data_IF_778356110054
#
_entry.id   IF_778356110054
#
_cell.length_a   1.000
_cell.length_b   1.000
_cell.length_c   1.000
_cell.angle_alpha   90.00
_cell.angle_beta   90.00
_cell.angle_gamma   90.00
#
_symmetry.space_group_name_H-M   'P 1'
#
loop_
_entity.id
_entity.type
_entity.pdbx_description
1 polymer ?
#
# COMPACT_ATOMS: atom_id res chain seq x y z
N UNK A 1 -9.11 7.86 47.58
CA UNK A 1 -9.06 7.24 46.58
C UNK A 1 -9.74 8.11 45.61
N UNK A 2 -8.47 8.59 44.78
CA UNK A 2 -8.47 9.56 43.40
C UNK A 2 -8.80 8.88 42.31
N UNK A 3 -9.99 9.32 41.69
CA UNK A 3 -10.80 8.93 40.44
C UNK A 3 -9.76 9.58 39.39
N UNK A 4 -9.06 8.67 38.58
CA UNK A 4 -7.88 8.96 37.53
C UNK A 4 -9.31 8.91 36.19
N UNK A 5 -9.45 10.15 35.40
CA UNK A 5 -10.09 10.24 34.89
C UNK A 5 -9.04 10.15 33.80
N UNK A 6 -9.04 9.28 32.93
CA UNK A 6 -8.13 9.36 31.83
C UNK A 6 -8.65 9.96 30.86
N UNK A 7 -7.96 11.43 29.94
CA UNK A 7 -8.39 11.89 29.32
C UNK A 7 -7.39 11.34 27.79
N UNK A 8 -8.36 11.03 26.81
CA UNK A 8 -7.76 10.63 25.48
C UNK A 8 -6.18 11.49 25.19
N UNK A 9 -5.60 11.33 24.96
CA UNK A 9 -4.49 12.44 24.54
C UNK A 9 -4.02 12.37 23.03
N UNK A 10 -4.49 11.90 22.27
CA UNK A 10 -5.18 12.46 20.81
C UNK A 10 -5.98 13.30 20.32
N UNK A 11 -5.70 14.53 20.02
CA UNK A 11 -6.92 15.30 19.20
C UNK A 11 -7.17 14.05 17.79
N UNK A 12 -8.22 14.15 17.70
CA UNK A 12 -8.99 13.02 16.42
C UNK A 12 -8.50 14.25 15.45
N UNK A 13 -7.57 13.71 14.31
CA UNK A 13 -7.27 14.61 13.34
C UNK A 13 -8.89 14.87 12.58
N UNK A 14 -8.91 15.69 12.29
CA UNK A 14 -9.88 16.48 11.43
C UNK A 14 -10.53 15.72 9.71
N UNK A 15 -10.44 14.06 9.83
CA UNK A 15 -10.79 14.04 8.78
C UNK A 15 -11.68 14.91 8.04
N UNK A 16 -10.98 15.96 6.66
CA UNK A 16 -11.75 16.65 5.86
C UNK A 16 -12.54 15.39 5.25
N UNK A 17 -13.42 15.74 5.76
CA UNK A 17 -14.90 14.97 4.55
C UNK A 17 -14.85 14.89 3.82
N UNK A 18 -14.30 13.99 2.87
CA UNK A 18 -14.46 13.58 1.42
C UNK A 18 -15.08 12.35 1.59
N UNK A 19 -16.58 12.38 1.34
CA UNK A 19 -17.57 11.49 1.47
C UNK A 19 -16.98 10.27 0.45
N UNK A 20 -16.39 9.29 0.74
CA UNK A 20 -16.01 8.00 -0.05
C UNK A 20 -17.88 7.42 -0.31
N UNK A 21 -17.97 7.07 -1.81
CA UNK A 21 -18.81 6.13 -1.80
C UNK A 21 -18.84 5.04 -1.08
N UNK A 22 -19.67 4.37 -0.38
CA UNK A 22 -19.52 2.82 -0.02
C UNK A 22 -19.25 1.89 -1.11
N UNK A 23 -18.05 0.98 -0.83
CA UNK A 23 -18.23 0.00 -1.67
C UNK A 23 -19.24 -1.18 -1.77
N UNK A 24 -19.90 -0.78 -2.82
CA UNK A 24 -21.09 -2.02 -3.21
C UNK A 24 -20.97 -2.59 -4.67
N UNK A 25 -19.66 -2.45 -5.05
CA UNK A 25 -19.59 -3.31 -6.50
C UNK A 25 -19.83 -4.40 -6.96
N UNK A 26 -19.81 -5.56 -5.53
CA UNK A 26 -19.90 -6.53 -5.67
C UNK A 26 -21.23 -6.75 -4.94
N UNK A 27 -22.41 -5.85 -4.60
CA UNK A 27 -23.45 -6.31 -3.64
C UNK A 27 -24.65 -7.21 -4.79
N UNK A 28 -24.09 -6.72 -6.04
CA UNK A 28 -25.41 -7.67 -7.07
C UNK A 28 -24.81 -8.63 -7.63
N UNK A 29 -25.73 -9.29 -7.49
CA UNK A 29 -25.01 -10.44 -9.08
C UNK A 29 -24.28 -10.17 -10.46
N UNK A 30 -23.40 -10.68 -10.21
CA UNK A 30 -22.77 -10.52 -11.26
C UNK A 30 -23.48 -11.60 -12.57
N UNK A 31 -23.19 -11.30 -14.14
CA UNK A 31 -24.12 -11.97 -14.93
C UNK A 31 -23.01 -13.01 -15.23
N UNK A 32 -21.51 -12.74 -15.41
CA UNK A 32 -20.07 -13.58 -15.23
C UNK A 32 -19.49 -12.86 -14.88
N UNK A 33 -18.42 -13.87 -13.48
CA UNK A 33 -16.89 -13.41 -13.70
C UNK A 33 -16.41 -12.45 -14.45
N UNK A 34 -15.74 -11.40 -14.21
CA UNK A 34 -14.84 -10.72 -14.23
C UNK A 34 -13.53 -10.37 -13.54
N UNK A 35 -12.34 -10.15 -14.10
CA UNK A 35 -11.23 -9.95 -13.66
C UNK A 35 -11.42 -8.61 -13.02
N UNK A 36 -10.36 -8.38 -11.59
CA UNK A 36 -10.48 -7.09 -11.26
C UNK A 36 -9.22 -6.26 -11.89
N UNK A 37 -10.13 -5.27 -11.97
CA UNK A 37 -9.34 -4.18 -12.92
C UNK A 37 -9.65 -2.96 -12.27
N UNK A 38 -8.64 -2.07 -12.15
CA UNK A 38 -8.61 -1.06 -11.45
C UNK A 38 -8.95 0.53 -12.22
N UNK A 39 -10.24 0.37 -12.64
CA UNK A 39 -10.92 1.90 -13.51
C UNK A 39 -11.99 2.64 -12.54
N UNK A 40 -12.39 3.56 -13.38
CA UNK A 40 -13.22 4.61 -12.14
C UNK A 40 -14.53 4.12 -11.97
N UNK A 41 -14.89 2.83 -11.56
CA UNK A 41 -15.59 2.56 -10.51
C UNK A 41 -15.21 2.11 -9.27
N UNK A 42 -13.69 1.49 -9.58
CA UNK A 42 -13.26 1.00 -8.31
C UNK A 42 -12.25 2.03 -7.97
N UNK A 43 -12.17 3.15 -8.88
CA UNK A 43 -11.53 4.65 -7.74
C UNK A 43 -12.50 5.08 -6.87
N UNK A 44 -13.75 5.21 -7.35
CA UNK A 44 -14.94 6.00 -6.33
C UNK A 44 -15.10 5.22 -5.26
N UNK A 45 -15.08 4.26 -4.72
CA UNK A 45 -15.29 3.47 -3.84
C UNK A 45 -13.85 3.02 -3.06
N UNK A 46 -12.73 3.28 -3.83
CA UNK A 46 -11.41 2.65 -3.52
C UNK A 46 -11.01 2.76 -1.50
N UNK A 47 -11.09 3.95 -1.34
CA UNK A 47 -11.04 4.40 0.05
C UNK A 47 -11.50 3.05 1.25
N UNK A 48 -13.44 3.24 1.07
CA UNK A 48 -13.61 2.35 1.49
C UNK A 48 -13.45 0.54 1.62
N UNK A 49 -13.15 0.45 0.07
CA UNK A 49 -12.97 -1.21 -0.29
C UNK A 49 -12.05 -1.49 0.27
N UNK A 50 -10.32 -0.63 0.62
CA UNK A 50 -9.27 -1.15 1.09
C UNK A 50 -9.74 -0.79 2.60
N UNK A 51 -10.11 -0.53 3.32
CA UNK A 51 -9.57 0.06 4.65
C UNK A 51 -10.87 -1.22 5.25
N UNK A 52 -12.10 -1.54 4.60
CA UNK A 52 -12.72 -2.45 5.02
C UNK A 52 -12.24 -4.13 4.21
N UNK A 53 -11.09 -3.91 3.17
CA UNK A 53 -10.80 -5.44 2.76
C UNK A 53 -9.55 -5.78 3.42
N UNK A 54 -8.80 -4.80 3.87
CA UNK A 54 -7.31 -4.93 4.22
C UNK A 54 -7.18 -4.64 5.73
N UNK A 55 -7.23 -5.36 6.87
CA UNK A 55 -6.44 -5.49 8.22
C UNK A 55 -5.35 -4.55 8.78
N UNK A 56 -5.45 -3.63 9.18
CA UNK A 56 -4.04 -2.98 9.52
C UNK A 56 -3.81 -1.41 8.67
N UNK A 57 -4.70 -1.39 7.33
CA UNK A 57 -4.32 -0.52 6.49
C UNK A 57 -4.21 0.63 6.69
N UNK A 58 -4.82 1.21 7.73
CA UNK A 58 -4.62 3.26 8.10
C UNK A 58 -3.27 2.70 9.02
N UNK A 59 -3.30 1.70 9.87
CA UNK A 59 -1.54 1.29 11.03
C UNK A 59 0.02 1.64 9.61
N UNK A 60 -0.63 0.92 8.60
CA UNK A 60 0.43 0.11 7.49
C UNK A 60 1.06 1.80 7.05
N UNK A 61 -0.24 2.49 7.04
CA UNK A 61 0.55 3.58 5.70
C UNK A 61 0.54 4.53 6.58
N UNK A 62 0.23 5.22 7.88
CA UNK A 62 0.84 6.10 8.84
C UNK A 62 2.49 5.30 9.09
N UNK A 63 2.42 4.45 9.09
CA UNK A 63 3.85 4.02 9.79
C UNK A 63 5.23 3.76 8.43
N UNK A 64 4.81 3.95 7.32
CA UNK A 64 5.53 4.12 5.74
C UNK A 64 5.65 5.66 6.38
N UNK A 65 5.13 6.57 6.60
CA UNK A 65 5.16 8.02 6.74
C UNK A 65 6.26 8.06 7.61
N UNK A 66 6.03 7.66 9.09
CA UNK A 66 6.86 7.87 9.86
C UNK A 66 8.50 6.82 9.82
N UNK A 67 8.46 5.89 9.19
CA UNK A 67 10.02 5.03 8.67
C UNK A 67 10.30 5.98 7.65
N UNK A 68 9.38 6.44 6.40
CA UNK A 68 10.29 7.39 5.88
C UNK A 68 11.07 8.72 6.46
N UNK A 69 10.57 9.22 7.23
CA UNK A 69 11.37 10.57 7.86
C UNK A 69 12.67 10.19 8.54
N UNK A 70 12.86 8.81 9.02
CA UNK A 70 14.15 7.69 9.61
C UNK A 70 15.08 7.45 8.27
N UNK A 71 14.53 7.06 6.90
CA UNK A 71 15.14 6.95 5.96
C UNK A 71 15.37 7.75 4.76
N UNK A 72 14.83 8.77 4.77
CA UNK A 72 14.57 10.16 3.97
C UNK A 72 16.24 10.72 4.07
N UNK A 73 17.12 10.67 2.94
CA UNK A 73 18.11 11.72 2.70
C UNK A 73 18.01 12.42 1.47
N UNK A 74 18.90 13.94 1.90
CA UNK A 74 18.93 14.97 1.51
C UNK A 74 19.12 14.52 -0.25
N UNK A 75 18.73 15.50 -1.36
CA UNK A 75 19.11 14.97 -2.88
C UNK A 75 18.39 13.91 -3.08
N UNK A 76 17.54 13.11 -2.62
CA UNK A 76 16.74 11.66 -3.09
C UNK A 76 15.51 11.81 -3.33
N UNK A 77 15.19 11.05 -4.39
CA UNK A 77 13.52 10.61 -4.66
C UNK A 77 12.98 9.67 -3.02
N UNK A 78 12.05 9.46 -3.14
CA UNK A 78 10.99 8.84 -2.40
C UNK A 78 9.61 8.02 -3.68
N UNK A 79 10.12 7.01 -3.20
CA UNK A 79 8.86 6.32 -4.58
C UNK A 79 7.94 6.20 -3.41
N UNK A 80 6.99 5.72 -4.22
CA UNK A 80 5.67 4.77 -4.37
C UNK A 80 4.98 4.79 -5.19
N UNK A 81 5.14 3.02 -5.37
CA UNK A 81 5.15 2.21 -6.76
C UNK A 81 3.57 1.43 -6.27
N UNK A 82 2.64 2.14 -7.36
CA UNK A 82 1.40 1.69 -7.03
C UNK A 82 0.71 2.74 -6.19
N UNK A 83 0.89 3.73 -6.45
CA UNK A 83 0.48 5.35 -5.42
C UNK A 83 -1.23 4.62 -5.60
N UNK A 84 -1.98 4.21 -6.20
CA UNK A 84 -3.35 4.58 -6.44
C UNK A 84 -4.21 5.79 -6.10
N UNK A 85 -4.76 6.24 -4.97
CA UNK A 85 -4.87 7.49 -4.68
C UNK A 85 -4.17 8.18 -3.77
N UNK A 86 -3.18 7.66 -3.91
CA UNK A 86 -1.97 8.33 -3.22
C UNK A 86 -2.30 8.61 -1.76
N UNK A 87 -2.74 7.19 -1.22
CA UNK A 87 -2.42 7.17 0.68
C UNK A 87 -1.10 7.46 1.38
N UNK A 88 -0.37 6.05 0.59
CA UNK A 88 0.68 6.09 0.92
C UNK A 88 1.97 7.90 0.75
N UNK A 89 1.59 7.63 -0.40
CA UNK A 89 2.02 9.43 -0.87
C UNK A 89 2.03 10.56 -0.01
N UNK A 90 0.86 10.62 0.41
CA UNK A 90 0.18 11.51 1.47
C UNK A 90 0.93 11.53 2.74
N UNK A 91 1.11 10.42 3.34
CA UNK A 91 2.16 9.96 4.66
C UNK A 91 3.49 10.20 4.19
N UNK A 92 4.17 9.93 3.02
CA UNK A 92 5.54 10.40 2.96
C UNK A 92 5.33 12.25 2.93
N UNK A 93 4.77 12.72 2.30
CA UNK A 93 4.57 14.24 2.50
C UNK A 93 4.32 14.90 3.57
N UNK A 94 3.48 14.10 4.05
CA UNK A 94 3.24 14.80 5.50
C UNK A 94 4.87 14.51 6.78
N UNK A 95 5.19 13.58 6.62
CA UNK A 95 6.26 13.01 7.18
C UNK A 95 7.36 13.27 7.32
N UNK A 96 7.66 13.26 6.45
CA UNK A 96 9.44 13.92 5.50
C UNK A 96 9.59 15.43 5.79
N UNK A 97 10.48 15.95 6.51
CA UNK A 97 11.03 17.16 6.31
C UNK A 97 12.06 17.45 5.75
N UNK A 98 13.19 16.21 4.92
CA UNK A 98 14.36 16.42 4.78
C UNK A 98 14.57 17.44 3.22
N UNK A 99 15.52 18.29 3.34
CA UNK A 99 15.88 19.21 2.38
C UNK A 99 15.78 18.45 0.78
N UNK A 100 16.08 19.03 0.18
CA UNK A 100 15.67 18.71 -1.41
C UNK A 100 15.53 17.21 -1.49
N UNK A 101 14.30 16.66 -0.76
CA UNK A 101 13.49 15.77 -1.37
C UNK A 101 12.44 15.86 -1.93
N UNK A 102 11.89 14.95 -2.71
CA UNK A 102 10.82 14.89 -3.29
C UNK A 102 10.15 13.17 -3.60
N UNK A 103 8.42 13.53 -3.59
CA UNK A 103 8.31 12.22 -3.64
C UNK A 103 7.92 11.93 -5.32
N UNK A 104 7.90 10.39 -5.64
CA UNK A 104 7.49 10.29 -6.83
C UNK A 104 6.75 9.08 -6.44
N UNK A 105 5.20 9.40 -7.07
CA UNK A 105 3.99 8.32 -7.46
C UNK A 105 3.55 8.06 -8.38
N UNK A 106 4.04 6.87 -8.44
CA UNK A 106 3.69 5.78 -9.80
C UNK A 106 2.56 5.02 -9.91
N UNK A 107 1.70 4.59 -11.14
CA UNK A 107 0.70 3.67 -11.40
C UNK A 107 0.30 3.44 -12.74
N UNK A 108 0.06 2.60 -12.93
CA UNK A 108 -0.21 2.40 -14.13
C UNK A 108 -2.00 2.75 -14.77
N UNK A 109 -2.78 2.60 -13.52
CA UNK A 109 -3.95 3.29 -13.99
C UNK A 109 -4.50 4.78 -14.09
N UNK A 110 -4.51 5.29 -15.43
CA UNK A 110 -5.02 6.85 -15.96
C UNK A 110 -6.31 6.97 -14.74
N UNK A 111 -7.06 6.34 -14.44
CA UNK A 111 -8.41 7.01 -13.55
C UNK A 111 -7.59 6.91 -12.19
N UNK A 112 -6.91 5.78 -11.52
CA UNK A 112 -6.23 6.38 -9.93
C UNK A 112 -5.33 7.12 -10.07
N UNK A 113 -4.61 7.69 -11.10
CA UNK A 113 -3.66 8.91 -11.27
C UNK A 113 -3.89 10.12 -11.51
N UNK A 114 -4.89 10.41 -12.32
CA UNK A 114 -6.03 11.15 -12.24
C UNK A 114 -6.59 11.79 -11.04
N UNK A 115 -7.01 10.34 -10.16
CA UNK A 115 -8.11 10.74 -9.15
C UNK A 115 -6.98 11.25 -7.98
N UNK A 116 -5.55 10.83 -7.78
CA UNK A 116 -4.34 10.93 -7.09
C UNK A 116 -4.31 12.71 -7.28
N UNK A 117 -3.98 13.09 -8.19
CA UNK A 117 -3.71 14.21 -8.76
C UNK A 117 -4.66 15.12 -7.58
N UNK A 118 -6.05 15.06 -8.19
CA UNK A 118 -6.94 15.78 -7.26
C UNK A 118 -6.75 15.69 -6.09
N UNK A 119 -6.53 14.89 -5.25
CA UNK A 119 -6.40 14.58 -3.84
C UNK A 119 -5.36 15.63 -3.37
N UNK A 120 -3.91 15.01 -4.31
CA UNK A 120 -2.98 16.04 -3.77
C UNK A 120 -2.83 17.32 -3.75
N UNK A 121 -3.51 17.91 -5.57
CA UNK A 121 -4.01 19.30 -5.37
C UNK A 121 -4.83 19.93 -4.17
N UNK A 122 -5.60 19.23 -3.65
CA UNK A 122 -6.60 20.28 -2.81
C UNK A 122 -5.73 19.85 -1.17
N UNK A 123 -5.12 18.92 -1.33
CA UNK A 123 -4.16 19.09 -0.25
C UNK A 123 -3.09 20.29 0.43
N UNK A 124 -2.50 20.48 -0.64
CA UNK A 124 -1.55 21.56 -1.34
C UNK A 124 -2.11 23.10 -0.81
N UNK A 125 -3.63 23.22 -1.41
CA UNK A 125 -4.03 24.46 -0.84
C UNK A 125 -4.22 24.31 0.76
N UNK A 126 -4.70 23.07 1.78
CA UNK A 126 -4.55 23.45 2.81
C UNK A 126 -3.46 23.06 3.75
N UNK A 127 -2.39 22.67 3.64
CA UNK A 127 -1.40 22.59 4.44
C UNK A 127 0.26 23.18 3.69
N UNK A 128 0.44 24.47 3.89
CA UNK A 128 2.01 24.63 4.27
C UNK A 128 2.85 23.56 4.56
N UNK A 129 4.34 23.76 3.41
CA UNK A 129 5.53 22.57 4.19
C UNK A 129 5.06 21.13 3.53
N UNK A 130 4.31 20.92 2.64
CA UNK A 130 4.33 19.62 2.12
C UNK A 130 5.52 19.01 0.99
N UNK A 131 6.49 18.19 1.20
CA UNK A 131 7.04 17.51 0.28
C UNK A 131 6.43 17.42 -1.00
N UNK A 132 7.18 18.16 -2.28
CA UNK A 132 7.20 18.24 -3.56
C UNK A 132 6.51 16.56 -3.65
N UNK A 133 5.48 17.04 -5.00
CA UNK A 133 5.40 15.44 -5.39
C UNK A 133 5.26 15.18 -7.24
N UNK A 134 5.59 14.99 -7.70
CA UNK A 134 5.37 14.08 -9.28
C UNK A 134 4.79 13.15 -9.29
N UNK A 135 3.47 13.10 -9.79
CA UNK A 135 2.72 11.89 -9.75
C UNK A 135 2.74 11.36 -11.62
N UNK A 136 3.17 9.98 -12.18
CA UNK A 136 3.44 10.07 -12.75
C UNK A 136 2.43 8.63 -13.30
N UNK A 137 2.09 8.33 -14.65
CA UNK A 137 1.04 7.20 -15.33
C UNK A 137 2.29 6.33 -15.83
N UNK A 138 2.30 5.22 -15.49
CA UNK A 138 3.58 4.57 -16.25
C UNK A 138 3.64 2.96 -15.39
N UNK A 139 3.68 2.04 -15.48
CA UNK A 139 4.29 0.70 -15.52
C UNK A 139 5.58 0.91 -14.61
N UNK A 140 5.43 0.37 -13.56
CA UNK A 140 7.02 0.23 -13.10
C UNK A 140 7.88 -0.46 -13.16
N UNK A 141 7.36 -1.20 -14.07
CA UNK A 141 8.37 -2.39 -14.65
C UNK A 141 9.21 -1.71 -15.75
N UNK A 142 8.85 -0.35 -16.65
CA UNK A 142 9.31 0.11 -17.30
C UNK A 142 9.59 1.53 -16.76
N UNK A 143 10.07 1.93 -15.45
CA UNK A 143 10.87 2.94 -15.04
C UNK A 143 12.55 2.83 -14.91
N UNK A 144 12.79 3.81 -15.42
CA UNK A 144 14.32 4.67 -14.73
C UNK A 144 14.17 5.05 -13.08
N UNK A 145 14.56 4.37 -12.36
CA UNK A 145 15.09 4.98 -11.30
C UNK A 145 15.61 5.89 -11.35
N UNK A 146 15.84 6.87 -10.55
CA UNK A 146 16.61 7.90 -9.95
C UNK A 146 17.39 7.05 -8.46
N UNK A 147 18.45 8.20 -8.09
CA UNK A 147 18.66 7.95 -6.65
C UNK A 147 17.76 7.93 -5.59
N UNK A 148 17.54 6.91 -4.31
CA UNK A 148 16.19 7.17 -4.03
C UNK A 148 16.58 6.50 -2.43
N UNK A 149 16.38 7.22 -1.26
CA UNK A 149 16.25 6.63 0.14
C UNK A 149 15.30 6.11 0.67
N UNK A 150 14.08 6.01 -0.21
CA UNK A 150 13.27 5.14 0.09
C UNK A 150 12.15 5.10 -1.14
N UNK A 151 12.07 3.63 -1.10
CA UNK A 151 10.62 2.92 -2.12
C UNK A 151 10.16 2.08 -0.99
N UNK A 152 8.59 2.83 -1.79
CA UNK A 152 7.70 1.90 -1.21
C UNK A 152 7.16 0.87 -2.00
N UNK A 153 6.49 -0.23 -1.89
CA UNK A 153 5.57 -1.11 -2.77
C UNK A 153 4.50 -1.58 -1.70
N UNK A 154 3.38 -0.91 -1.63
CA UNK A 154 2.36 -1.23 -0.61
C UNK A 154 1.12 -1.92 -1.22
N UNK A 155 1.20 -3.23 -0.78
CA UNK A 155 0.15 -4.24 -1.95
C UNK A 155 0.04 -4.10 -3.24
N UNK A 156 1.31 -4.15 -3.88
CA UNK A 156 1.47 -3.75 -5.57
C UNK A 156 2.14 -4.93 -6.19
N UNK A 157 3.40 -5.60 -5.53
CA UNK A 157 3.75 -6.30 -5.73
C UNK A 157 3.45 -7.91 -5.89
N UNK A 158 2.24 -7.69 -5.73
CA UNK A 158 1.10 -8.92 -5.79
C UNK A 158 0.33 -9.26 -6.91
N UNK A 159 0.42 -7.43 -8.06
CA UNK A 159 -0.51 -7.94 -8.98
C UNK A 159 0.86 -7.90 -10.14
N UNK A 160 2.46 -7.95 -9.51
CA UNK A 160 3.32 -8.20 -10.49
C UNK A 160 3.00 -9.66 -11.27
N UNK A 161 3.62 -9.90 -12.34
CA UNK A 161 3.88 -11.83 -12.85
C UNK A 161 5.19 -11.98 -11.73
N UNK A 162 4.44 -13.42 -11.33
CA UNK A 162 6.05 -13.50 -10.11
C UNK A 162 7.38 -13.67 -10.95
N UNK A 163 7.70 -13.83 -12.40
CA UNK A 163 8.61 -13.87 -13.00
C UNK A 163 9.49 -12.59 -13.17
N UNK A 164 8.40 -11.68 -12.83
CA UNK A 164 9.50 -10.41 -13.07
C UNK A 164 9.15 -9.72 -11.61
N UNK A 165 9.04 -10.14 -11.15
CA UNK A 165 9.42 -9.87 -9.80
C UNK A 165 11.08 -9.12 -8.86
N UNK A 166 11.54 -10.02 -9.69
CA UNK A 166 13.11 -10.01 -8.86
C UNK A 166 14.26 -9.36 -9.73
N UNK A 167 13.38 -8.82 -11.00
CA UNK A 167 14.37 -7.82 -11.72
C UNK A 167 13.56 -6.64 -11.51
N UNK A 168 11.86 -6.55 -11.23
CA UNK A 168 12.38 -4.99 -10.47
C UNK A 168 12.76 -4.87 -9.23
N UNK A 169 12.49 -5.57 -8.37
CA UNK A 169 13.53 -5.53 -6.94
C UNK A 169 15.11 -5.31 -7.03
N UNK A 170 15.38 -5.45 -7.82
CA UNK A 170 16.79 -5.69 -7.90
C UNK A 170 17.67 -3.90 -8.58
N UNK A 171 16.71 -4.06 -9.55
CA UNK A 171 16.50 -2.62 -10.17
C UNK A 171 16.12 -1.00 -8.71
N UNK A 172 15.23 -1.84 -8.03
CA UNK A 172 14.83 -0.55 -6.78
C UNK A 172 15.97 -0.42 -5.95
N UNK A 173 16.78 -2.27 -5.40
CA UNK A 173 17.92 -2.37 -5.06
C UNK A 173 19.24 -1.69 -5.20
N UNK A 174 19.38 -1.35 -6.84
CA UNK A 174 19.79 -0.83 -7.22
C UNK A 174 20.23 0.77 -7.36
N UNK A 175 18.69 1.53 -7.49
CA UNK A 175 18.92 2.67 -7.11
C UNK A 175 18.84 3.35 -5.87
N UNK A 176 18.58 2.39 -4.81
CA UNK A 176 18.49 2.63 -3.02
C UNK A 176 19.94 3.24 -2.41
N UNK A 177 20.09 4.39 -2.50
CA UNK A 177 21.47 5.19 -1.78
C UNK A 177 21.54 4.17 -0.33
N UNK A 178 22.70 4.28 -0.17
CA UNK A 178 23.58 3.80 1.40
C UNK A 178 22.66 4.30 2.08
N UNK A 179 22.47 2.84 3.10
CA UNK A 179 21.13 3.68 4.30
C UNK A 179 19.41 4.27 3.65
N UNK A 180 19.41 3.92 2.95
CA UNK A 180 18.03 3.65 2.53
C UNK A 180 17.60 2.76 2.85
N UNK A 181 15.71 2.61 2.25
CA UNK A 181 15.58 1.17 2.42
C UNK A 181 13.97 0.86 1.47
N UNK A 182 13.44 -0.18 1.08
CA UNK A 182 12.38 -0.89 0.58
C UNK A 182 11.31 -1.21 1.67
N UNK A 183 10.40 -0.70 1.72
CA UNK A 183 9.03 -0.94 2.45
C UNK A 183 8.34 -1.67 1.49
N UNK A 184 8.17 -3.01 1.99
CA UNK A 184 7.29 -3.81 1.28
C UNK A 184 6.24 -4.75 2.10
N UNK A 185 4.78 -4.17 1.61
CA UNK A 185 3.33 -4.49 1.94
C UNK A 185 2.97 -5.45 1.09
N UNK A 186 2.18 -6.95 1.31
CA UNK A 186 1.75 -7.71 0.53
C UNK A 186 0.62 -8.43 1.37
N UNK A 187 -0.07 -9.13 0.68
CA UNK A 187 -1.05 -10.62 1.41
C UNK A 187 -0.35 -11.54 1.35
N UNK A 188 -0.19 -12.53 1.94
CA UNK A 188 0.60 -13.32 2.50
C UNK A 188 -0.12 -14.82 2.03
N UNK A 189 0.57 -15.82 1.29
CA UNK A 189 0.11 -17.48 1.16
C UNK A 189 0.92 -18.07 2.46
N UNK A 190 0.09 -19.02 2.75
CA UNK A 190 0.99 -19.81 4.06
C UNK A 190 0.86 -21.10 3.52
N UNK A 191 2.50 -21.85 3.67
CA UNK A 191 2.39 -23.30 3.06
C UNK A 191 1.51 -24.20 3.95
N UNK A 192 1.21 -24.34 5.12
CA UNK A 192 0.46 -25.28 5.32
C UNK A 192 -0.74 -24.73 5.71
N UNK A 193 -1.61 -26.07 4.92
CA UNK A 193 -2.64 -25.41 4.58
C UNK A 193 -3.88 -25.53 6.06
N UNK A 194 -3.76 -25.86 7.15
CA UNK A 194 -4.71 -25.42 8.55
C UNK A 194 -4.24 -23.91 8.23
N UNK A 195 -3.21 -23.77 8.65
CA UNK A 195 -2.99 -22.42 8.99
C UNK A 195 -3.02 -21.51 7.64
N UNK A 196 -3.21 -21.63 6.32
CA UNK A 196 -3.99 -21.19 5.64
C UNK A 196 -5.53 -21.14 5.23
N UNK A 197 -6.11 -22.13 5.72
CA UNK A 197 -7.83 -22.09 5.81
C UNK A 197 -7.92 -21.43 7.09
N UNK A 198 -7.32 -21.37 8.19
CA UNK A 198 -7.33 -20.20 9.63
C UNK A 198 -7.35 -18.80 8.85
N UNK A 199 -6.15 -18.58 8.67
CA UNK A 199 -6.08 -17.02 8.02
C UNK A 199 -7.02 -16.80 7.16
N UNK A 200 -7.34 -17.74 6.19
CA UNK A 200 -8.38 -17.42 5.64
C UNK A 200 -10.12 -17.12 5.99
N UNK A 201 -10.17 -17.66 6.58
CA UNK A 201 -11.46 -17.72 7.80
C UNK A 201 -11.58 -16.26 8.62
N UNK A 202 -10.29 -16.30 9.14
CA UNK A 202 -10.21 -15.03 9.82
C UNK A 202 -10.44 -13.74 8.97
N UNK A 203 -9.27 -14.22 7.98
CA UNK A 203 -9.62 -12.18 7.29
C UNK A 203 -11.04 -12.95 6.46
N UNK A 204 -11.94 -13.60 6.04
CA UNK A 204 -13.64 -13.73 5.57
C UNK A 204 -14.09 -12.69 6.58
N UNK A 205 -13.87 -13.51 8.34
CA UNK A 205 -14.73 -12.83 9.43
C UNK A 205 -13.87 -11.46 9.41
N UNK A 206 -13.55 -10.86 8.91
CA UNK A 206 -13.22 -9.28 9.23
C UNK A 206 -13.49 -8.58 8.21
N UNK A 207 -13.55 -9.09 7.08
CA UNK A 207 -14.79 -8.40 5.70
C UNK A 207 -16.16 -8.25 6.51
N UNK A 208 -16.81 -9.61 6.98
CA UNK A 208 -18.01 -9.44 7.37
C UNK A 208 -18.49 -8.29 8.48
N UNK A 209 -17.30 -8.60 9.41
CA UNK A 209 -17.43 -7.86 10.76
C UNK A 209 -17.66 -6.34 10.13
N UNK A 210 -16.85 -5.53 8.78
CA UNK A 210 -16.32 -4.72 7.63
C UNK A 210 -17.78 -4.34 7.00
N UNK A 211 -18.64 -5.26 7.14
CA UNK A 211 -20.32 -4.87 6.52
C UNK A 211 -20.30 -5.31 5.09
N UNK A 212 -19.52 -6.41 4.94
CA UNK A 212 -19.58 -7.05 3.45
C UNK A 212 -20.37 -8.46 3.97
N UNK A 213 -21.01 -8.42 2.66
CA UNK A 213 -21.89 -9.93 2.31
C UNK A 213 -21.30 -10.93 2.15
N UNK A 214 -21.80 -12.20 1.83
CA UNK A 214 -21.58 -13.64 1.98
C UNK A 214 -21.56 -13.47 0.04
N UNK A 215 -22.04 -12.60 -0.60
CA UNK A 215 -22.35 -12.56 -1.82
C UNK A 215 -20.66 -11.84 -2.43
N UNK A 216 -21.11 -10.12 -1.46
CA UNK A 216 -20.15 -9.39 -1.93
C UNK A 216 -18.44 -10.03 -1.92
N UNK A 217 -18.16 -10.76 -0.63
CA UNK A 217 -17.11 -11.41 -0.70
C UNK A 217 -16.82 -12.76 -1.46
N UNK A 218 -17.52 -13.52 -2.36
CA UNK A 218 -17.64 -14.21 -3.07
C UNK A 218 -17.21 -13.70 -4.37
N UNK A 219 -17.67 -12.80 -4.62
CA UNK A 219 -17.86 -12.06 -6.30
C UNK A 219 -16.96 -11.62 -6.10
N UNK A 220 -15.82 -10.79 -5.08
CA UNK A 220 -14.78 -10.15 -5.20
C UNK A 220 -13.82 -10.99 -5.11
N UNK A 221 -14.06 -12.31 -4.58
CA UNK A 221 -12.70 -13.01 -4.25
C UNK A 221 -12.17 -13.85 -5.62
N UNK A 222 -13.43 -14.22 -6.37
CA UNK A 222 -13.38 -14.98 -7.61
C UNK A 222 -12.95 -14.06 -8.52
N UNK A 223 -12.97 -12.38 -8.22
CA UNK A 223 -12.54 -11.41 -9.33
C UNK A 223 -10.67 -11.18 -8.98
N UNK A 224 -10.41 -11.34 -7.96
CA UNK A 224 -9.40 -10.78 -7.39
C UNK A 224 -8.32 -12.15 -7.82
N UNK A 225 -8.78 -13.23 -7.45
CA UNK A 225 -7.90 -14.36 -7.75
C UNK A 225 -7.21 -14.99 -9.01
N UNK A 226 -7.64 -14.27 -9.67
CA UNK A 226 -6.70 -14.15 -11.43
C UNK A 226 -5.83 -13.58 -11.42
N UNK A 227 -5.80 -12.09 -10.88
CA UNK A 227 -5.17 -10.96 -11.23
C UNK A 227 -4.07 -10.99 -9.40
N UNK A 228 -4.11 -11.37 -8.54
CA UNK A 228 -3.36 -11.12 -7.09
C UNK A 228 -2.64 -12.58 -7.46
N UNK A 229 -1.49 -12.65 -6.93
CA UNK A 229 -0.37 -14.00 -6.76
C UNK A 229 0.06 -13.25 -5.33
N UNK A 230 -0.32 -13.79 -4.30
CA UNK A 230 0.43 -13.96 -2.78
C UNK A 230 1.62 -14.88 -2.62
N UNK A 231 2.59 -14.02 -2.61
CA UNK A 231 3.70 -15.38 -2.05
C UNK A 231 3.83 -15.81 -0.44
N UNK A 232 5.05 -16.48 0.01
CA UNK A 232 4.86 -16.94 1.88
C UNK A 232 5.55 -15.75 2.19
N UNK A 233 5.68 -15.60 3.12
CA UNK A 233 6.85 -14.54 4.20
C UNK A 233 8.54 -14.66 3.68
N UNK A 234 8.95 -16.15 3.53
CA UNK A 234 9.99 -16.47 2.89
C UNK A 234 10.24 -16.71 1.43
N UNK A 235 9.24 -16.61 0.69
CA UNK A 235 9.63 -16.47 -0.41
C UNK A 235 10.24 -15.21 -0.91
N UNK A 236 9.13 -14.09 -0.20
CA UNK A 236 8.98 -12.90 -0.37
C UNK A 236 10.95 -11.87 0.30
N UNK A 237 11.13 -12.63 1.47
CA UNK A 237 12.26 -12.89 1.64
C UNK A 237 13.36 -13.58 1.48
N UNK A 238 13.46 -14.33 0.78
CA UNK A 238 14.18 -15.00 -0.02
C UNK A 238 14.81 -13.98 -1.43
N UNK A 239 13.76 -13.42 -1.89
CA UNK A 239 13.71 -13.07 -3.33
C UNK A 239 14.26 -11.29 -2.99
N UNK A 240 13.90 -10.99 -1.92
CA UNK A 240 14.34 -9.70 -1.80
C UNK A 240 16.62 -10.07 -1.02
N UNK A 241 16.77 -11.21 -0.77
CA UNK A 241 17.94 -11.19 -0.54
C UNK A 241 18.27 -11.39 -1.51
N UNK A 242 18.17 -12.17 -2.25
CA UNK A 242 18.65 -12.42 -4.26
C UNK A 242 18.92 -11.12 -5.02
N UNK A 243 17.46 -10.35 -4.28
CA UNK A 243 18.32 -8.74 -5.46
C UNK A 243 18.90 -8.15 -4.95
N UNK A 244 19.61 -8.59 -3.79
CA UNK A 244 21.26 -7.91 -3.30
C UNK A 244 20.42 -7.44 -1.95
N UNK A 245 19.43 -6.95 -1.47
CA UNK A 245 19.80 -6.35 0.11
C UNK A 245 19.96 -7.31 1.43
N UNK A 246 20.61 -6.89 2.12
CA UNK A 246 21.26 -7.54 2.84
C UNK A 246 20.39 -7.63 4.54
N UNK A 247 19.90 -6.92 4.71
CA UNK A 247 18.57 -7.27 5.83
C UNK A 247 16.95 -7.34 5.36
N UNK A 248 16.00 -8.03 5.97
CA UNK A 248 14.58 -8.18 5.31
C UNK A 248 13.99 -8.21 7.45
N UNK A 249 13.19 -7.11 7.62
CA UNK A 249 12.47 -7.04 8.86
C UNK A 249 11.39 -7.51 8.66
N UNK A 250 10.30 -7.97 8.88
CA UNK A 250 9.06 -8.00 9.34
C UNK A 250 8.53 -6.81 10.37
N UNK A 251 8.30 -5.59 10.11
CA UNK A 251 7.40 -4.96 11.49
C UNK A 251 6.39 -4.79 11.60
N UNK A 252 5.45 -5.41 10.53
CA UNK A 252 3.95 -5.52 11.44
C UNK A 252 3.67 -6.54 9.98
N UNK A 253 2.41 -7.42 11.10
CA UNK A 253 1.71 -8.38 10.48
C UNK A 253 0.00 -8.39 10.70
N UNK A 254 -0.73 -8.62 10.53
CA UNK A 254 -2.02 -8.54 10.97
C UNK A 254 -2.70 -9.82 9.82
N UNK A 255 -2.98 -10.89 10.32
CA UNK A 255 -3.86 -11.56 9.64
C UNK A 255 -2.98 -12.12 8.44
N UNK A 256 -3.63 -12.50 7.48
CA UNK A 256 -2.35 -12.75 6.27
C UNK A 256 -1.92 -11.65 5.26
N UNK A 257 -1.69 -10.14 6.15
CA UNK A 257 -1.02 -8.75 5.65
C UNK A 257 0.00 -8.62 6.12
N UNK A 258 0.95 -8.44 5.71
CA UNK A 258 2.68 -8.39 6.32
C UNK A 258 3.07 -6.96 5.74
N UNK A 259 4.21 -6.41 6.16
CA UNK A 259 4.82 -5.50 5.64
C UNK A 259 6.51 -5.61 6.32
N UNK A 260 7.04 -5.50 5.58
CA UNK A 260 9.10 -6.05 5.44
C UNK A 260 9.69 -4.47 5.32
N UNK A 261 10.42 -4.41 5.87
CA UNK A 261 11.39 -3.61 5.61
C UNK A 261 12.69 -4.30 5.19
N UNK A 262 13.10 -3.83 4.19
CA UNK A 262 14.71 -4.23 3.37
C UNK A 262 15.61 -3.73 3.39
N UNK A 263 16.68 -3.70 4.06
CA UNK A 263 17.97 -2.49 3.93
C UNK A 263 19.18 -3.26 2.57
N UNK A 264 19.52 -2.22 2.18
CA UNK A 264 20.91 -2.90 0.99
C UNK A 264 21.74 -3.13 1.44
#
# INVERSE_FOLDING_TARGET
>A
GFPLQCRPCFPACPDAAVSHEPDRLFAQPLAQPQDFVFNEDVVRVFPDMIKRSVPGYPTIVENIGVLAAQFAQPNTCLYDLGCSLGAVTQALRRHVKTDNCHVIAVDNSAAMVERCREYLHGQDSMFQELLPVEVIEADVLALQFQPASLVALNFTLQFIPPEQRPELLSAIRQALVPGGALILSEKLRFEDDQEQDLLTELHIAFKRANGYSELEIAQKRSAIENVMKPDSLETHRQRLLDAGFSKVVPWFQCLNFASLIALP
#
